data_IF_945242231745
#
_entry.id   IF_945242231745
#
_cell.length_a   1.000
_cell.length_b   1.000
_cell.length_c   1.000
_cell.angle_alpha   90.00
_cell.angle_beta   90.00
_cell.angle_gamma   90.00
#
_symmetry.space_group_name_H-M   'P 1'
#
loop_
_entity.id
_entity.type
_entity.pdbx_description
1 polymer ?
#
# COMPACT_ATOMS: atom_id res chain seq x y z
N UNK A 1 -11.23 -21.79 -11.21
CA UNK A 1 -11.77 -20.34 -11.94
C UNK A 1 -10.19 -19.74 -11.88
N UNK A 2 -10.16 -19.38 -12.95
CA UNK A 2 -8.73 -18.82 -13.64
C UNK A 2 -8.61 -17.20 -13.66
N UNK A 3 -7.51 -16.65 -13.39
CA UNK A 3 -7.60 -15.48 -12.97
C UNK A 3 -7.28 -14.32 -14.76
N UNK A 4 -8.53 -13.67 -14.67
CA UNK A 4 -8.46 -12.77 -15.70
C UNK A 4 -7.64 -11.37 -16.30
N UNK A 5 -7.61 -11.22 -14.67
CA UNK A 5 -7.01 -9.38 -14.52
C UNK A 5 -6.77 -9.04 -12.84
N UNK A 6 -5.57 -8.39 -12.84
CA UNK A 6 -5.09 -7.87 -11.85
C UNK A 6 -5.21 -6.69 -11.72
N UNK A 7 -5.62 -5.92 -10.74
CA UNK A 7 -5.74 -4.31 -10.43
C UNK A 7 -4.88 -4.34 -8.80
N UNK A 8 -4.18 -2.86 -9.06
CA UNK A 8 -3.64 -2.87 -8.06
C UNK A 8 -4.85 -1.43 -7.06
N UNK A 9 -5.06 -2.11 -6.24
CA UNK A 9 -6.24 -1.39 -5.71
C UNK A 9 -5.77 -0.13 -4.48
N UNK A 10 -4.28 -0.56 -3.66
CA UNK A 10 -3.72 0.10 -2.78
C UNK A 10 -2.41 0.09 -2.48
N UNK A 11 -1.92 1.10 -2.46
CA UNK A 11 -0.20 1.45 -2.12
C UNK A 11 -0.33 1.94 -0.84
N UNK A 12 0.66 0.92 0.18
CA UNK A 12 0.86 1.84 1.59
C UNK A 12 2.22 1.33 1.72
N UNK A 13 2.87 2.52 2.92
CA UNK A 13 4.15 2.26 2.98
C UNK A 13 4.48 1.32 4.43
N UNK A 14 4.73 0.61 4.45
CA UNK A 14 5.36 -0.11 5.64
C UNK A 14 6.79 0.05 6.22
N UNK A 15 6.45 0.11 7.67
CA UNK A 15 7.79 0.53 8.40
C UNK A 15 8.43 -0.85 8.46
N UNK A 16 9.64 -1.51 8.19
CA UNK A 16 10.48 -2.48 9.17
C UNK A 16 11.63 -1.54 9.60
N UNK A 17 12.39 -1.93 10.97
CA UNK A 17 13.06 -1.39 11.55
C UNK A 17 14.34 -1.24 10.48
N UNK A 18 15.00 0.08 9.84
CA UNK A 18 15.67 0.40 9.47
C UNK A 18 15.32 0.80 7.66
N UNK A 19 14.15 0.88 7.61
CA UNK A 19 13.75 0.38 6.04
C UNK A 19 12.40 1.02 6.12
N UNK A 20 12.49 1.68 4.54
CA UNK A 20 10.53 1.60 4.74
C UNK A 20 10.43 0.90 2.80
N UNK A 21 9.16 -0.06 3.07
CA UNK A 21 9.03 -0.70 1.91
C UNK A 21 7.15 -0.23 1.76
N UNK A 22 7.28 -0.29 -0.24
CA UNK A 22 6.38 -0.09 -0.52
C UNK A 22 5.33 -1.40 -0.56
N UNK A 23 4.00 -1.35 -0.20
CA UNK A 23 3.73 -2.86 0.05
C UNK A 23 2.10 -2.55 -1.02
N UNK A 24 2.11 -3.38 -1.96
CA UNK A 24 0.94 -2.61 -3.16
C UNK A 24 -0.41 -4.52 -2.91
N UNK A 25 -1.65 -3.58 -2.52
CA UNK A 25 -2.59 -4.66 -2.88
C UNK A 25 -3.34 -4.71 -3.79
N UNK A 26 -3.19 -5.63 -4.40
CA UNK A 26 -3.63 -6.02 -5.78
C UNK A 26 -4.94 -7.06 -5.47
N UNK A 27 -5.83 -6.61 -6.27
CA UNK A 27 -7.42 -7.11 -6.13
C UNK A 27 -7.25 -8.37 -7.45
N UNK A 28 -7.24 -9.61 -7.33
CA UNK A 28 -7.13 -10.34 -9.03
C UNK A 28 -8.57 -10.98 -9.42
N UNK A 29 -8.97 -10.43 -10.20
CA UNK A 29 -10.41 -10.66 -10.75
C UNK A 29 -10.13 -12.16 -11.45
N UNK A 30 -11.37 -13.18 -10.89
CA UNK A 30 -11.82 -14.31 -11.26
C UNK A 30 -12.40 -15.05 -11.60
N UNK A 31 -12.12 -15.55 -13.36
CA UNK A 31 -13.86 -16.42 -14.27
C UNK A 31 -13.61 -17.51 -14.47
N UNK A 32 -14.65 -18.42 -14.44
CA UNK A 32 -14.82 -19.93 -15.17
C UNK A 32 -14.53 -19.83 -16.21
N UNK A 33 -13.25 -20.74 -17.27
CA UNK A 33 -13.32 -21.34 -18.28
C UNK A 33 -14.53 -21.95 -18.97
N UNK A 34 -15.12 -22.91 -18.29
CA UNK A 34 -15.90 -23.26 -18.73
C UNK A 34 -16.92 -22.37 -19.15
N UNK A 35 -17.46 -21.37 -18.81
CA UNK A 35 -18.54 -20.49 -18.48
C UNK A 35 -17.80 -19.63 -19.53
N UNK A 36 -17.06 -18.85 -20.08
CA UNK A 36 -16.32 -17.95 -20.98
C UNK A 36 -16.91 -19.06 -22.26
N UNK A 37 -16.17 -20.10 -21.97
CA UNK A 37 -16.41 -21.04 -23.70
C UNK A 37 -17.60 -21.55 -24.00
N UNK A 38 -18.84 -21.36 -23.48
CA UNK A 38 -20.04 -21.46 -23.29
C UNK A 38 -20.53 -20.87 -23.39
N UNK A 39 -20.31 -19.84 -23.44
CA UNK A 39 -21.60 -18.12 -23.28
C UNK A 39 -22.81 -18.05 -22.33
N UNK A 40 -22.36 -18.97 -21.36
CA UNK A 40 -23.38 -19.02 -20.03
C UNK A 40 -22.38 -17.99 -18.83
N UNK A 41 -23.68 -16.95 -18.38
CA UNK A 41 -23.45 -16.18 -17.75
C UNK A 41 -22.02 -16.32 -16.86
N UNK A 42 -21.44 -15.57 -16.63
CA UNK A 42 -19.80 -15.99 -16.41
C UNK A 42 -19.52 -14.93 -15.08
N UNK A 43 -20.28 -15.99 -14.00
CA UNK A 43 -19.52 -14.76 -12.65
C UNK A 43 -18.20 -14.74 -12.51
N UNK A 44 -18.34 -13.37 -12.95
CA UNK A 44 -16.85 -12.44 -12.28
C UNK A 44 -16.42 -12.64 -10.79
N UNK A 45 -15.49 -13.25 -10.20
CA UNK A 45 -15.45 -12.50 -8.79
C UNK A 45 -14.03 -11.85 -8.67
N UNK A 46 -14.29 -11.46 -7.75
CA UNK A 46 -13.19 -10.59 -7.49
C UNK A 46 -12.57 -10.95 -6.08
N UNK A 47 -11.18 -11.17 -6.00
CA UNK A 47 -10.19 -11.11 -4.23
C UNK A 47 -10.83 -10.28 -3.29
N UNK A 48 -10.60 -10.33 -1.92
CA UNK A 48 -11.55 -9.55 -0.71
C UNK A 48 -9.75 -8.63 -1.08
N UNK A 49 -9.86 -7.22 -0.36
CA UNK A 49 -8.78 -6.82 -0.12
C UNK A 49 -9.00 -6.28 1.16
N UNK A 50 -8.37 -6.19 1.86
CA UNK A 50 -8.36 -5.96 3.10
C UNK A 50 -8.44 -4.11 3.23
N UNK A 51 -9.53 -3.44 4.15
CA UNK A 51 -9.94 -1.94 3.92
C UNK A 51 -8.01 -1.46 4.54
N UNK A 52 -8.27 -0.04 4.47
CA UNK A 52 -6.97 0.38 4.86
C UNK A 52 -7.60 1.31 6.27
N UNK A 53 -6.36 1.26 6.64
CA UNK A 53 -6.29 1.32 8.38
C UNK A 53 -7.06 3.39 8.29
N UNK A 54 -6.78 4.24 7.83
CA UNK A 54 -7.39 5.24 7.48
C UNK A 54 -7.99 5.74 6.57
N UNK A 55 -9.78 6.09 6.50
CA UNK A 55 -10.17 6.26 5.27
C UNK A 55 -9.41 7.74 4.00
N UNK A 56 -9.31 7.48 3.31
CA UNK A 56 -8.35 8.57 2.60
C UNK A 56 -7.38 9.06 2.50
N UNK A 57 -5.93 8.59 3.45
CA UNK A 57 -4.67 7.83 3.81
C UNK A 57 -4.26 6.86 2.95
N UNK A 58 -4.35 6.43 1.63
CA UNK A 58 -4.37 5.14 1.40
C UNK A 58 -2.84 4.21 1.03
N UNK A 59 -1.65 5.71 1.99
CA UNK A 59 -0.43 4.98 1.86
C UNK A 59 0.18 4.90 3.55
N UNK A 60 -0.72 5.12 4.30
CA UNK A 60 -0.25 4.77 5.94
C UNK A 60 -0.45 3.37 6.10
N UNK A 61 0.40 2.34 6.21
CA UNK A 61 0.17 1.11 7.03
C UNK A 61 0.02 1.20 8.68
N UNK A 62 -0.56 0.42 9.27
CA UNK A 62 -0.28 -0.01 10.76
C UNK A 62 1.39 0.10 11.30
N UNK A 63 2.03 -0.11 10.51
CA UNK A 63 3.63 -0.38 11.24
C UNK A 63 3.99 1.43 11.14
N UNK A 64 3.48 1.96 9.68
CA UNK A 64 4.40 3.38 10.00
C UNK A 64 3.56 4.01 10.89
N UNK A 65 2.25 3.80 11.32
CA UNK A 65 1.48 4.75 12.02
C UNK A 65 2.05 4.70 13.56
N UNK A 66 1.75 2.74 14.31
CA UNK A 66 3.01 2.69 15.33
C UNK A 66 4.27 3.46 15.25
N UNK A 67 4.91 3.52 14.18
CA UNK A 67 6.60 4.40 14.54
C UNK A 67 6.37 5.82 14.16
N UNK A 68 5.38 6.21 14.11
CA UNK A 68 5.62 7.50 13.89
C UNK A 68 4.55 8.34 15.01
N UNK A 69 3.71 7.17 16.35
CA UNK A 69 3.04 7.61 17.11
C UNK A 69 4.57 7.05 18.57
N UNK A 70 5.00 6.08 17.86
CA UNK A 70 6.08 5.86 18.91
C UNK A 70 7.28 6.87 18.93
N UNK A 71 7.41 7.63 17.90
CA UNK A 71 8.46 8.46 18.08
C UNK A 71 8.07 9.95 18.62
N UNK A 72 6.66 10.27 17.83
CA UNK A 72 5.58 11.70 18.85
C UNK A 72 5.49 11.06 20.05
N UNK A 73 5.40 10.44 20.69
CA UNK A 73 4.76 9.83 22.16
C UNK A 73 6.20 9.46 23.15
N UNK A 74 6.75 8.20 22.64
CA UNK A 74 7.54 7.77 23.60
C UNK A 74 9.25 8.76 23.41
N UNK A 75 9.17 9.13 22.50
CA UNK A 75 10.50 9.52 22.05
C UNK A 75 10.43 11.33 22.13
N UNK A 76 8.59 12.11 22.44
CA UNK A 76 8.90 13.11 22.43
C UNK A 76 9.41 13.83 21.35
N UNK A 77 9.21 13.51 19.81
CA UNK A 77 10.03 13.77 18.64
C UNK A 77 8.95 14.70 17.86
N UNK A 78 8.92 15.58 17.80
CA UNK A 78 8.11 16.42 16.84
C UNK A 78 8.06 16.67 15.56
N UNK A 79 6.75 16.26 15.38
CA UNK A 79 6.62 15.90 13.77
C UNK A 79 7.14 16.63 12.33
N UNK A 80 7.74 17.51 12.69
CA UNK A 80 8.24 18.36 11.97
C UNK A 80 9.58 17.61 11.33
N UNK A 81 10.45 17.47 12.35
CA UNK A 81 11.53 16.49 12.43
C UNK A 81 11.68 15.43 11.82
N UNK A 82 10.41 14.20 12.04
CA UNK A 82 9.80 12.88 11.32
C UNK A 82 10.12 13.33 10.21
N UNK A 83 9.19 14.15 9.50
CA UNK A 83 8.78 14.43 7.97
C UNK A 83 10.12 15.12 7.41
N UNK A 84 11.15 15.66 8.23
CA UNK A 84 12.45 16.24 7.17
C UNK A 84 13.27 14.44 7.19
N UNK A 85 13.26 14.02 8.62
CA UNK A 85 13.73 12.64 8.26
C UNK A 85 13.50 11.35 7.16
N UNK A 86 12.45 11.46 7.30
CA UNK A 86 11.23 10.69 6.20
C UNK A 86 11.43 11.75 4.40
N UNK A 87 11.81 12.70 4.14
CA UNK A 87 12.52 13.57 3.05
C UNK A 87 14.34 12.86 2.90
N UNK A 88 14.69 13.24 4.11
CA UNK A 88 16.08 12.70 3.85
C UNK A 88 16.60 11.33 3.62
N UNK A 89 15.23 10.34 3.85
CA UNK A 89 15.43 9.06 3.84
C UNK A 89 15.03 9.16 1.85
N UNK A 90 14.22 9.92 1.61
CA UNK A 90 13.76 9.72 0.05
C UNK A 90 12.08 9.50 0.04
N UNK A 91 11.64 9.56 0.92
CA UNK A 91 9.76 9.49 1.49
C UNK A 91 9.51 10.23 1.39
N UNK A 92 9.19 10.66 0.38
CA UNK A 92 7.79 11.99 -0.09
C UNK A 92 6.86 12.26 0.92
N UNK A 93 7.20 13.30 1.83
CA UNK A 93 5.66 13.90 2.25
C UNK A 93 4.58 14.22 2.30
N UNK A 94 4.93 14.83 0.83
CA UNK A 94 3.57 15.01 0.41
C UNK A 94 2.03 14.31 0.06
N UNK A 95 1.41 15.03 1.03
CA UNK A 95 0.09 14.47 0.71
C UNK A 95 -0.32 14.17 -0.84
N UNK A 96 -0.43 12.64 -0.70
CA UNK A 96 -1.44 12.06 -1.37
C UNK A 96 -0.57 11.18 -2.58
N UNK A 97 0.90 11.55 -2.95
CA UNK A 97 1.64 10.68 -4.50
C UNK A 97 2.64 10.42 -3.77
N UNK A 98 2.56 8.76 -3.62
CA UNK A 98 3.82 8.82 -3.33
C UNK A 98 4.55 8.22 -4.93
N UNK A 99 5.74 9.33 -5.47
CA UNK A 99 5.81 9.94 -6.58
C UNK A 99 6.98 8.54 -7.11
N UNK A 100 6.48 8.02 -7.99
CA UNK A 100 7.30 6.58 -8.88
C UNK A 100 8.32 6.79 -8.98
N UNK A 101 9.12 6.71 -7.68
CA UNK A 101 10.87 6.25 -7.77
C UNK A 101 10.87 4.67 -7.56
N UNK A 102 11.28 4.25 -8.73
CA UNK A 102 11.34 3.01 -8.83
C UNK A 102 12.42 2.05 -7.66
N UNK A 103 11.77 1.14 -6.75
CA UNK A 103 12.25 0.51 -5.48
C UNK A 103 14.18 0.21 -5.52
N UNK A 104 14.43 0.42 -6.71
CA UNK A 104 16.33 0.29 -6.99
C UNK A 104 16.83 1.26 -6.41
N UNK A 105 16.43 2.66 -6.17
CA UNK A 105 17.16 3.27 -5.37
C UNK A 105 17.32 3.41 -3.72
N UNK A 106 17.10 2.91 -3.11
CA UNK A 106 16.61 2.39 -1.81
C UNK A 106 17.68 1.38 -0.99
N UNK A 107 18.75 1.35 -1.63
CA UNK A 107 20.72 1.07 -1.25
C UNK A 107 21.38 1.63 -1.33
#
# INVERSE_FOLDING_TARGET
MHACGHEVVRRELRYVPAQYKVVEHVQTAYSCRNCEKNALATPMKKSEVPAGLLPGSGIVSPSLLAHILNNKYALALPLYRQEQEFQRIGVPADNGKLGDRHPREMV
#
